data_IF_611030149643
#
_entry.id   IF_611030149643
#
_cell.length_a   1.000
_cell.length_b   1.000
_cell.length_c   1.000
_cell.angle_alpha   90.00
_cell.angle_beta   90.00
_cell.angle_gamma   90.00
#
_symmetry.space_group_name_H-M   'P 1'
#
loop_
_entity.id
_entity.type
_entity.pdbx_description
1 polymer ?
#
# COMPACT_ATOMS: atom_id res chain seq x y z
N UNK A 1 13.50 2.15 0.93
CA UNK A 1 12.24 3.11 1.55
C UNK A 1 11.41 1.69 1.58
N UNK A 2 11.26 1.43 -0.16
CA UNK A 2 10.31 0.14 -0.15
C UNK A 2 10.12 -1.59 1.15
N UNK A 3 11.10 -1.53 1.30
CA UNK A 3 11.81 -2.79 2.35
C UNK A 3 10.66 -2.77 3.78
N UNK A 4 10.36 -1.14 4.18
CA UNK A 4 9.67 -0.70 5.19
C UNK A 4 8.25 -0.48 5.22
N UNK A 5 7.90 -0.32 3.57
CA UNK A 5 6.63 -0.64 2.95
C UNK A 5 5.69 -1.73 3.13
N UNK A 6 7.01 -2.85 2.47
CA UNK A 6 7.15 -3.92 2.25
C UNK A 6 6.44 -4.94 3.55
N UNK A 7 7.01 -4.49 4.73
CA UNK A 7 6.83 -4.83 6.27
C UNK A 7 5.75 -4.58 6.56
N UNK A 8 5.06 -3.52 5.98
CA UNK A 8 4.26 -2.55 6.59
C UNK A 8 2.59 -3.65 6.26
N UNK A 9 2.95 -4.24 4.77
CA UNK A 9 2.13 -4.89 4.32
C UNK A 9 1.93 -6.87 4.74
N UNK A 10 3.08 -7.00 4.77
CA UNK A 10 3.34 -8.10 5.63
C UNK A 10 2.40 -8.09 6.73
N UNK A 11 2.81 -7.45 8.18
CA UNK A 11 2.78 -7.08 9.16
C UNK A 11 1.06 -6.82 8.97
N UNK A 12 0.32 -5.97 8.31
CA UNK A 12 -0.95 -5.70 8.06
C UNK A 12 -1.94 -7.23 7.42
N UNK A 13 -1.24 -7.87 6.75
CA UNK A 13 -2.07 -9.34 6.35
C UNK A 13 -1.87 -10.49 7.39
N UNK A 14 -0.48 -10.65 7.85
CA UNK A 14 -0.52 -11.70 9.34
C UNK A 14 -1.51 -11.13 10.36
N UNK A 15 -2.00 -9.58 10.96
CA UNK A 15 -2.74 -9.66 11.89
C UNK A 15 -4.86 -9.30 11.26
N UNK A 16 -4.62 -9.29 10.07
CA UNK A 16 -6.14 -8.83 10.06
C UNK A 16 -6.79 -10.16 8.73
N UNK A 17 -6.03 -10.96 8.07
CA UNK A 17 -6.62 -11.67 7.06
C UNK A 17 -6.45 -13.26 7.15
N UNK A 18 -7.29 -13.61 7.90
CA UNK A 18 -7.65 -15.13 8.42
C UNK A 18 -8.47 -15.99 7.01
N UNK A 19 -9.11 -14.78 6.45
CA UNK A 19 -9.47 -15.01 4.61
C UNK A 19 -9.37 -13.35 3.72
N UNK A 20 -9.10 -13.71 2.47
CA UNK A 20 -8.56 -12.85 1.70
C UNK A 20 -10.09 -11.69 1.60
N UNK A 21 -9.51 -10.40 2.09
CA UNK A 21 -10.57 -9.21 1.80
C UNK A 21 -11.09 -8.84 0.69
N UNK A 22 -12.10 -7.86 0.93
CA UNK A 22 -12.66 -7.54 -0.42
C UNK A 22 -11.85 -6.27 -1.19
N UNK A 23 -11.88 -6.23 -2.03
CA UNK A 23 -11.18 -5.50 -3.05
C UNK A 23 -11.54 -3.73 -2.39
N UNK A 24 -10.24 -3.00 -2.30
CA UNK A 24 -10.00 -1.78 -1.81
C UNK A 24 -10.78 -1.68 -0.53
N UNK A 25 -10.96 -2.53 0.10
CA UNK A 25 -11.05 -3.04 1.49
C UNK A 25 -9.77 -2.39 2.48
N UNK A 26 -9.51 -1.85 3.51
CA UNK A 26 -8.39 -1.02 4.07
C UNK A 26 -7.90 -2.12 5.15
N UNK A 27 -7.03 -2.99 5.31
CA UNK A 27 -6.53 -3.99 6.07
C UNK A 27 -4.98 -3.40 6.55
N UNK A 28 -4.82 -2.05 6.52
CA UNK A 28 -3.43 -1.64 7.49
C UNK A 28 -3.85 -1.56 8.88
N UNK A 29 -2.59 -1.76 9.18
CA UNK A 29 -2.72 -1.66 11.37
C UNK A 29 -2.14 -0.82 11.39
N UNK A 30 -1.38 0.40 10.18
CA UNK A 30 -0.96 1.62 10.35
C UNK A 30 -2.17 2.69 10.24
N UNK A 31 -2.79 3.61 11.19
CA UNK A 31 -4.14 4.45 10.69
C UNK A 31 -3.80 5.30 9.75
N UNK A 32 -2.59 5.75 10.05
CA UNK A 32 -1.73 6.62 9.01
C UNK A 32 -2.05 6.79 7.09
N UNK A 33 -1.76 5.33 7.15
CA UNK A 33 -1.20 4.93 5.99
C UNK A 33 -2.75 4.25 5.46
N UNK A 34 -3.47 3.76 4.54
CA UNK A 34 -3.99 2.93 3.81
C UNK A 34 -3.07 1.76 2.94
N UNK A 35 -3.77 0.40 3.31
CA UNK A 35 -2.80 -0.84 2.52
C UNK A 35 -4.33 -1.45 2.10
N UNK A 36 -4.88 -1.59 1.31
CA UNK A 36 -5.93 -2.42 0.32
C UNK A 36 -5.82 -3.33 -0.42
N UNK A 37 -5.91 -4.69 -0.71
CA UNK A 37 -6.09 -5.77 -1.22
C UNK A 37 -6.40 -5.53 -2.84
N UNK A 38 -6.00 -5.44 -3.90
CA UNK A 38 -5.81 -4.81 -5.29
C UNK A 38 -6.30 -5.87 -5.99
N UNK A 39 -6.50 -7.28 -5.85
CA UNK A 39 -6.20 -8.58 -6.57
C UNK A 39 -4.96 -9.28 -6.86
N UNK A 40 -5.22 -9.88 -7.76
CA UNK A 40 -3.70 -10.46 -8.55
C UNK A 40 -3.03 -10.48 -9.44
N UNK A 41 -1.88 -10.64 -9.24
CA UNK A 41 -1.21 -10.32 -10.64
C UNK A 41 -1.48 -11.18 -11.71
N UNK A 42 -1.81 -10.62 -13.48
CA UNK A 42 -2.04 -11.11 -13.79
C UNK A 42 -0.70 -12.19 -14.71
N UNK A 43 -0.88 -13.23 -15.28
CA UNK A 43 0.82 -13.76 -15.91
C UNK A 43 0.36 -13.30 -17.12
N UNK A 44 1.19 -14.04 -18.26
CA UNK A 44 1.76 -13.47 -19.57
C UNK A 44 0.61 -13.93 -20.30
N UNK A 45 -0.66 -14.69 -20.24
CA UNK A 45 -1.35 -15.06 -20.88
C UNK A 45 -2.81 -14.43 -20.60
N UNK A 46 -2.60 -13.33 -19.17
CA UNK A 46 -4.07 -12.40 -18.37
C UNK A 46 -4.70 -13.24 -17.43
N UNK A 47 -3.87 -14.38 -17.24
CA UNK A 47 -4.93 -15.45 -16.34
C UNK A 47 -4.07 -15.18 -14.69
N UNK A 48 -5.32 -14.97 -13.86
CA UNK A 48 -4.81 -14.37 -12.63
C UNK A 48 -3.92 -15.28 -11.86
N UNK A 49 -3.07 -14.84 -11.72
CA UNK A 49 -2.17 -16.22 -10.22
C UNK A 49 -2.28 -15.53 -9.05
N UNK A 50 -3.20 -16.61 -8.56
CA UNK A 50 -3.30 -16.98 -7.29
C UNK A 50 -2.41 -16.85 -5.65
N UNK A 51 -1.38 -17.17 -6.84
CA UNK A 51 0.16 -16.98 -5.64
C UNK A 51 0.50 -15.70 -5.42
N UNK A 52 0.47 -14.65 -6.20
CA UNK A 52 1.02 -13.32 -6.07
C UNK A 52 -0.03 -12.52 -5.71
N UNK A 53 -0.42 -12.17 -4.86
CA UNK A 53 -1.45 -10.97 -4.00
C UNK A 53 -0.97 -9.29 -4.45
N UNK A 54 -1.68 -8.76 -5.07
CA UNK A 54 -1.54 -7.64 -5.25
C UNK A 54 -2.03 -6.75 -3.94
N UNK A 55 -1.31 -5.61 -3.21
CA UNK A 55 -1.49 -4.51 -2.14
C UNK A 55 -1.48 -3.55 -2.97
N UNK A 56 -2.44 -2.62 -2.78
CA UNK A 56 -2.16 -0.68 -3.05
C UNK A 56 -1.98 -0.59 -1.47
N UNK A 57 -0.53 0.46 -1.57
CA UNK A 57 -0.10 1.17 -0.47
C UNK A 57 -0.61 2.74 -0.64
N UNK A 58 -1.57 3.44 0.08
CA UNK A 58 -1.38 4.66 -0.19
C UNK A 58 -0.42 5.76 1.07
N UNK A 59 0.01 6.38 0.90
CA UNK A 59 0.61 7.08 1.36
C UNK A 59 0.43 8.44 1.29
N UNK A 60 -0.55 9.57 2.31
CA UNK A 60 -1.07 10.74 1.93
C UNK A 60 -0.18 11.82 2.57
N UNK A 61 0.37 12.96 2.16
CA UNK A 61 1.05 13.93 2.30
C UNK A 61 0.89 14.46 3.85
N UNK A 62 -0.13 14.17 4.28
CA UNK A 62 -0.53 14.30 6.03
C UNK A 62 -0.29 13.17 6.92
N UNK A 63 0.08 11.63 6.38
CA UNK A 63 0.44 10.68 6.95
C UNK A 63 1.79 11.07 8.14
N UNK A 64 2.14 11.81 7.82
CA UNK A 64 3.31 12.07 9.03
C UNK A 64 3.13 13.13 10.46
N UNK A 65 2.13 13.63 10.23
CA UNK A 65 1.16 14.66 11.71
C UNK A 65 0.84 13.85 12.48
N UNK A 66 0.62 14.22 13.66
CA UNK A 66 0.13 13.49 14.85
C UNK A 66 -1.39 13.41 14.73
N UNK A 67 -2.01 12.12 15.00
CA UNK A 67 -3.40 12.01 14.82
C UNK A 67 -3.90 11.91 13.67
N UNK A 68 -3.00 11.92 12.60
CA UNK A 68 -3.94 11.90 11.22
C UNK A 68 -4.58 10.33 11.57
N UNK A 69 -5.34 10.27 10.53
CA UNK A 69 -6.47 9.33 10.25
C UNK A 69 -6.63 9.62 8.93
N UNK A 70 -6.28 8.03 7.97
CA UNK A 70 -6.05 8.28 6.71
C UNK A 70 -7.64 8.46 6.47
N UNK A 71 -7.85 8.92 4.97
CA UNK A 71 -9.73 9.52 4.82
C UNK A 71 -9.60 8.63 4.04
N UNK A 72 -10.79 7.69 3.91
CA UNK A 72 -11.54 7.01 3.79
C UNK A 72 -11.30 7.48 1.85
N UNK A 73 -11.22 6.59 1.03
CA UNK A 73 -11.54 6.80 -0.27
C UNK A 73 -12.69 6.59 -1.09
N UNK A 74 -13.16 7.75 -1.81
CA UNK A 74 -14.28 7.82 -2.95
C UNK A 74 -14.21 5.89 -3.12
N UNK A 75 -15.21 5.51 -3.60
CA UNK A 75 -15.22 3.96 -4.32
C UNK A 75 -16.11 4.18 -5.76
N UNK A 76 -15.74 3.54 -6.94
CA UNK A 76 -16.64 3.41 -7.67
C UNK A 76 -17.09 1.64 -8.12
N UNK A 77 -18.43 0.99 -8.28
CA UNK A 77 -18.37 -0.06 -8.13
C UNK A 77 -17.26 -0.83 -8.97
N UNK A 78 -15.89 -0.19 -9.41
CA UNK A 78 -15.13 -1.08 -10.60
C UNK A 78 -13.50 -0.82 -9.32
N UNK A 79 -13.61 0.20 -8.93
CA UNK A 79 -12.33 1.09 -8.42
C UNK A 79 -12.08 2.27 -7.41
N UNK A 80 -11.43 2.05 -6.67
CA UNK A 80 -10.67 3.26 -5.58
C UNK A 80 -10.30 4.14 -6.77
N UNK A 81 -10.96 5.18 -6.03
CA UNK A 81 -10.74 6.70 -6.34
C UNK A 81 -8.90 7.22 -5.77
N UNK A 82 -7.89 7.30 -6.85
CA UNK A 82 -6.90 7.72 -6.23
C UNK A 82 -6.93 9.08 -6.39
N UNK A 83 -5.67 9.80 -4.88
CA UNK A 83 -5.77 10.80 -5.65
C UNK A 83 -4.37 11.98 -5.44
N UNK A 84 -3.69 11.89 -6.78
CA UNK A 84 -2.21 12.05 -7.06
C UNK A 84 -1.94 13.47 -6.13
N UNK A 85 -2.20 14.54 -6.02
CA UNK A 85 -2.22 15.59 -5.37
C UNK A 85 -2.27 15.97 -3.96
N UNK A 86 -2.66 14.54 -3.45
CA UNK A 86 -2.69 14.64 -1.74
C UNK A 86 -1.95 13.23 -1.41
N UNK A 87 -1.67 12.03 -2.16
CA UNK A 87 -0.85 10.72 -2.07
C UNK A 87 -0.07 10.30 -3.05
N UNK A 88 0.44 9.34 -2.66
CA UNK A 88 1.11 8.31 -3.57
C UNK A 88 0.68 7.14 -3.61
N UNK A 89 0.33 6.13 -4.79
CA UNK A 89 -0.28 4.60 -4.57
C UNK A 89 1.29 4.13 -5.12
N UNK A 90 1.68 3.53 -4.03
CA UNK A 90 2.70 1.97 -4.52
C UNK A 90 1.96 0.28 -4.55
N UNK A 91 2.60 -0.11 -5.12
CA UNK A 91 1.88 -1.51 -5.11
C UNK A 91 3.07 -2.60 -4.39
N UNK A 92 2.51 -3.20 -4.26
CA UNK A 92 3.33 -4.45 -3.26
C UNK A 92 2.49 -5.56 -3.65
N UNK A 93 3.43 -6.58 -4.36
CA UNK A 93 3.09 -7.69 -4.58
C UNK A 93 3.78 -8.88 -3.64
N UNK A 94 2.94 -9.75 -3.23
CA UNK A 94 3.25 -10.11 -2.32
C UNK A 94 3.08 -12.05 -2.78
N UNK A 95 4.24 -12.77 -2.70
CA UNK A 95 4.41 -14.32 -3.48
C UNK A 95 3.48 -15.10 -1.80
N UNK A 96 2.63 -15.75 -1.89
CA UNK A 96 1.92 -16.01 -0.65
C UNK A 96 3.03 -17.85 -0.44
N UNK A 97 3.65 -18.04 -1.34
CA UNK A 97 4.54 -19.16 -0.96
C UNK A 97 5.55 -18.89 -0.32
N UNK A 98 6.34 -17.92 -0.33
CA UNK A 98 7.50 -17.40 -0.26
C UNK A 98 7.71 -16.28 0.85
N UNK A 99 6.24 -15.67 0.63
CA UNK A 99 6.34 -14.52 1.67
C UNK A 99 7.07 -13.25 0.80
N UNK A 100 8.42 -13.51 0.13
CA UNK A 100 8.82 -12.78 -0.91
C UNK A 100 8.04 -11.69 -1.25
N UNK A 101 8.55 -10.42 -1.45
CA UNK A 101 7.37 -9.02 -1.93
C UNK A 101 8.40 -8.46 -2.52
N UNK A 102 7.62 -7.70 -3.98
CA UNK A 102 8.42 -7.34 -5.01
C UNK A 102 7.12 -5.95 -5.76
N UNK A 103 7.59 -4.99 -6.54
CA UNK A 103 6.89 -3.90 -6.92
C UNK A 103 7.63 -2.76 -7.56
N UNK A 104 6.88 -1.79 -8.13
CA UNK A 104 7.61 -0.74 -8.98
C UNK A 104 8.42 -0.43 -8.08
N UNK A 105 9.49 0.41 -8.24
CA UNK A 105 10.32 1.15 -7.70
C UNK A 105 9.86 2.37 -6.83
N UNK A 106 9.69 2.63 -6.09
CA UNK A 106 8.92 3.86 -4.83
C UNK A 106 9.21 5.11 -5.64
N UNK A 107 10.41 5.61 -6.51
CA UNK A 107 10.62 7.12 -7.13
C UNK A 107 9.74 6.73 -8.58
N UNK A 108 9.23 5.91 -8.85
CA UNK A 108 8.02 5.67 -10.18
C UNK A 108 6.72 5.83 -9.70
N UNK A 109 6.29 5.79 -8.52
CA UNK A 109 4.95 5.86 -8.15
C UNK A 109 5.11 7.32 -7.23
N UNK A 110 6.50 8.08 -7.13
CA UNK A 110 6.08 9.18 -6.75
C UNK A 110 5.98 10.13 -8.02
N UNK A 111 6.76 9.58 -9.15
CA UNK A 111 6.75 10.86 -9.97
C UNK A 111 5.35 10.57 -11.14
N UNK A 112 4.48 9.91 -10.65
CA UNK A 112 3.08 10.15 -10.94
C UNK A 112 1.61 10.83 -9.95
N UNK A 113 2.85 11.37 -8.67
CA UNK A 113 1.84 12.35 -8.22
C UNK A 113 2.65 13.66 -8.42
N UNK A 114 1.93 14.30 -7.61
CA UNK A 114 2.40 15.95 -7.49
C UNK A 114 2.78 16.09 -5.85
N UNK A 115 3.61 14.96 -5.60
CA UNK A 115 4.48 14.66 -3.83
C UNK A 115 5.96 14.71 -4.14
N UNK A 116 6.72 15.36 -3.45
CA UNK A 116 8.38 15.27 -3.75
C UNK A 116 8.70 14.21 -3.25
N UNK A 117 9.43 13.14 -3.66
CA UNK A 117 10.71 12.38 -3.13
C UNK A 117 11.15 12.41 -1.22
N UNK A 118 11.51 13.04 -1.36
CA UNK A 118 11.75 13.87 0.28
C UNK A 118 10.84 13.99 1.25
N UNK A 119 9.42 14.37 0.87
CA UNK A 119 8.52 14.46 1.52
C UNK A 119 8.17 12.82 2.07
N UNK A 120 7.99 12.12 0.94
CA UNK A 120 7.79 10.93 1.16
C UNK A 120 8.32 10.05 1.77
N UNK A 121 9.44 10.23 1.75
CA UNK A 121 10.83 9.83 2.43
C UNK A 121 10.63 10.08 3.82
N UNK A 122 10.44 11.67 4.00
CA UNK A 122 10.31 11.80 5.82
C UNK A 122 9.11 10.96 6.46
N UNK A 123 7.93 11.03 5.66
CA UNK A 123 7.05 10.54 6.03
C UNK A 123 6.76 9.18 6.45
N UNK A 124 7.67 8.17 5.70
CA UNK A 124 7.61 6.72 5.91
C UNK A 124 8.85 6.81 7.15
N UNK A 125 10.02 7.25 7.00
CA UNK A 125 10.50 7.45 8.50
C UNK A 125 9.85 8.18 9.37
N UNK A 126 9.32 8.83 9.59
CA UNK A 126 8.81 9.40 10.78
C UNK A 126 7.55 7.73 11.19
N UNK A 127 6.76 7.24 10.09
CA UNK A 127 5.50 6.21 10.83
C UNK A 127 6.65 5.05 10.76
N UNK A 128 8.02 4.96 10.45
CA UNK A 128 8.65 3.63 11.23
C UNK A 128 8.98 3.80 12.32
N UNK A 129 9.58 4.88 12.66
CA UNK A 129 10.05 5.75 14.08
C UNK A 129 8.66 5.22 15.13
N UNK A 130 7.34 5.31 14.68
CA UNK A 130 6.63 5.19 15.69
C UNK A 130 5.86 3.72 15.70
N UNK A 131 5.84 3.22 14.32
CA UNK A 131 5.61 1.86 14.13
C UNK A 131 6.71 0.71 13.75
N UNK A 132 7.83 0.48 14.60
CA UNK A 132 8.97 -0.44 14.67
C UNK A 132 8.60 -1.69 14.86
N UNK A 133 9.24 -2.62 13.77
CA UNK A 133 8.57 -4.20 13.27
C UNK A 133 8.76 -4.73 14.94
#
# INVERSE_FOLDING_TARGET
MEKIIEEWVLRSISRNVDDLPEVGENISIIPEIKIAFDGYQEDDDGIEDLNEQSFAVYIHKCSGDENFIFPEHEKTAWAVIHRPAEEICHFVWVSVESGECSGPALEDCISESDLESAQIEKIVTILASRYPK
#
